data_IF_222696573841
#
_entry.id   IF_222696573841
#
_cell.length_a   1.000
_cell.length_b   1.000
_cell.length_c   1.000
_cell.angle_alpha   90.00
_cell.angle_beta   90.00
_cell.angle_gamma   90.00
#
_symmetry.space_group_name_H-M   'P 1'
#
loop_
_entity.id
_entity.type
_entity.pdbx_description
1 polymer ?
#
# COMPACT_ATOMS: atom_id res chain seq x y z
N UNK A 1 -33.00 4.89 5.94
CA UNK A 1 -31.43 4.56 5.47
C UNK A 1 -31.36 3.19 4.64
N UNK A 2 -31.45 3.31 3.83
CA UNK A 2 -30.78 1.98 2.97
C UNK A 2 -29.21 1.95 3.44
N UNK A 3 -28.82 0.37 4.20
CA UNK A 3 -27.72 0.67 4.18
C UNK A 3 -26.99 0.07 3.01
N UNK A 4 -25.81 0.30 2.36
CA UNK A 4 -25.14 -0.05 0.95
C UNK A 4 -24.87 -1.08 1.68
N UNK A 5 -25.02 -2.01 0.14
CA UNK A 5 -24.34 -3.33 0.45
C UNK A 5 -22.69 -3.50 1.15
N UNK A 6 -22.55 -4.58 2.29
CA UNK A 6 -21.41 -4.42 2.77
C UNK A 6 -20.27 -5.40 1.89
N UNK A 7 -19.68 -5.14 1.38
CA UNK A 7 -18.61 -6.08 0.49
C UNK A 7 -18.54 -7.31 1.36
N UNK A 8 -19.01 -8.97 0.71
CA UNK A 8 -19.20 -9.84 1.32
C UNK A 8 -17.93 -10.74 0.89
N UNK A 9 -17.55 -10.63 -0.10
CA UNK A 9 -16.16 -11.46 -0.27
C UNK A 9 -15.52 -10.43 -1.31
N UNK A 10 -14.17 -10.88 -1.63
CA UNK A 10 -13.12 -10.72 -2.04
C UNK A 10 -12.72 -11.35 -2.65
N UNK A 11 -12.27 -11.33 -4.62
CA UNK A 11 -11.31 -12.76 -4.79
C UNK A 11 -9.94 -11.91 -5.05
N UNK A 12 -8.99 -12.96 -4.33
CA UNK A 12 -7.32 -12.62 -4.40
C UNK A 12 -6.46 -13.83 -4.44
N UNK A 13 -5.49 -13.20 -5.16
CA UNK A 13 -4.18 -14.33 -4.93
C UNK A 13 -2.97 -14.00 -4.18
N UNK A 14 -2.12 -15.07 -3.86
CA UNK A 14 -0.83 -14.29 -2.74
C UNK A 14 0.44 -14.83 -4.16
N UNK A 15 -0.40 -14.78 -5.36
CA UNK A 15 1.18 -14.69 -6.33
C UNK A 15 2.12 -15.53 -6.00
N UNK A 16 1.80 -17.11 -5.60
CA UNK A 16 2.15 -18.46 -5.25
C UNK A 16 2.25 -19.17 -6.41
N UNK A 17 1.46 -19.05 -7.46
CA UNK A 17 1.45 -19.63 -8.92
C UNK A 17 2.12 -18.91 -10.33
N UNK A 18 2.64 -19.42 -11.24
CA UNK A 18 2.96 -19.36 -12.81
C UNK A 18 1.70 -18.40 -13.10
N UNK A 19 0.74 -18.57 -13.20
CA UNK A 19 -0.83 -18.11 -13.81
C UNK A 19 -1.31 -16.37 -13.41
N UNK A 20 -0.61 -16.60 -11.94
CA UNK A 20 -1.10 -15.06 -11.65
C UNK A 20 -0.39 -14.22 -11.39
N UNK A 21 0.88 -14.51 -11.84
CA UNK A 21 2.37 -14.30 -11.78
C UNK A 21 2.38 -13.31 -13.32
N UNK A 22 1.52 -14.22 -14.31
CA UNK A 22 2.12 -13.63 -15.55
C UNK A 22 1.15 -12.55 -16.15
N UNK A 23 0.03 -12.97 -15.54
CA UNK A 23 -1.09 -11.84 -15.56
C UNK A 23 -0.85 -10.38 -14.80
N UNK A 24 -0.47 -10.89 -13.62
CA UNK A 24 0.12 -9.48 -13.24
C UNK A 24 1.03 -8.26 -13.73
N UNK A 25 2.37 -9.83 -14.14
CA UNK A 25 3.24 -8.83 -15.69
C UNK A 25 2.94 -8.36 -16.21
N UNK A 26 1.74 -8.77 -17.31
CA UNK A 26 1.29 -8.35 -18.14
C UNK A 26 0.65 -6.92 -17.98
N UNK A 27 -0.17 -6.80 -17.05
CA UNK A 27 -1.05 -5.86 -16.46
C UNK A 27 0.25 -4.81 -16.21
N UNK A 28 0.69 -4.56 -15.24
CA UNK A 28 2.14 -3.53 -15.46
C UNK A 28 2.66 -3.18 -16.08
N UNK A 29 3.58 -4.27 -17.46
CA UNK A 29 4.01 -3.85 -18.62
C UNK A 29 2.91 -3.39 -19.59
N UNK A 30 1.85 -3.79 -19.64
CA UNK A 30 0.92 -2.71 -20.38
C UNK A 30 0.17 -1.45 -19.56
N UNK A 31 0.43 -1.36 -18.43
CA UNK A 31 0.45 0.33 -17.78
C UNK A 31 1.66 1.12 -17.67
N UNK A 32 2.72 -0.14 -18.18
CA UNK A 32 3.99 1.17 -19.03
C UNK A 32 5.14 0.80 -17.61
N UNK A 33 5.09 0.15 -16.30
CA UNK A 33 6.09 -0.33 -15.69
C UNK A 33 7.38 -0.49 -16.33
N UNK A 34 8.10 -0.15 -16.10
CA UNK A 34 9.60 -0.66 -16.04
C UNK A 34 10.02 -2.28 -16.23
N UNK A 35 10.59 -3.11 -17.11
CA UNK A 35 11.24 -4.51 -16.40
C UNK A 35 11.96 -5.09 -15.05
N UNK A 36 12.68 -3.76 -15.02
CA UNK A 36 13.78 -3.45 -14.02
C UNK A 36 12.64 -3.47 -12.05
N UNK A 37 11.47 -2.86 -12.35
CA UNK A 37 10.65 -2.89 -11.84
C UNK A 37 9.68 -3.80 -11.27
N UNK A 38 9.65 -4.40 -12.34
CA UNK A 38 8.58 -5.87 -12.52
C UNK A 38 9.31 -6.89 -11.75
N UNK A 39 10.70 -7.22 -12.21
CA UNK A 39 11.46 -7.95 -11.99
C UNK A 39 11.85 -7.90 -10.35
N UNK A 40 11.99 -6.88 -10.03
CA UNK A 40 12.44 -6.57 -8.39
C UNK A 40 11.42 -6.56 -7.73
N UNK A 41 9.99 -6.48 -8.29
CA UNK A 41 9.01 -6.56 -7.28
C UNK A 41 8.78 -8.46 -7.39
N UNK A 42 9.18 -9.40 -8.63
CA UNK A 42 8.71 -10.47 -8.04
C UNK A 42 9.75 -11.35 -7.63
N UNK A 43 10.91 -10.77 -7.36
CA UNK A 43 12.14 -11.30 -6.68
C UNK A 43 11.80 -11.12 -5.07
N UNK A 44 11.23 -10.47 -5.02
CA UNK A 44 10.47 -10.28 -3.62
C UNK A 44 9.49 -10.78 -2.89
N UNK A 45 8.47 -10.59 -3.78
CA UNK A 45 7.46 -12.25 -3.83
C UNK A 45 7.05 -13.04 -3.66
N UNK A 46 8.52 -13.67 -4.12
CA UNK A 46 9.26 -14.85 -4.57
C UNK A 46 10.16 -14.99 -3.23
N UNK A 47 11.28 -14.39 -2.67
CA UNK A 47 12.14 -14.41 -1.64
C UNK A 47 10.62 -14.54 -0.36
N UNK A 48 9.75 -13.36 -0.10
CA UNK A 48 8.36 -13.70 0.77
C UNK A 48 8.06 -14.70 0.60
N UNK A 49 7.07 -15.64 -0.70
CA UNK A 49 6.80 -17.09 -0.70
C UNK A 49 7.50 -18.04 -0.16
N UNK A 50 8.69 -18.54 -0.59
CA UNK A 50 10.10 -19.08 -0.39
C UNK A 50 10.11 -19.15 1.20
N UNK A 51 9.55 -18.41 1.87
CA UNK A 51 10.17 -18.45 3.46
C UNK A 51 9.32 -18.58 4.30
N UNK A 52 7.78 -18.99 4.00
CA UNK A 52 6.47 -19.12 4.82
C UNK A 52 6.10 -20.64 4.46
N UNK A 53 4.88 -21.41 4.91
CA UNK A 53 4.68 -22.46 4.66
C UNK A 53 3.95 -22.18 3.39
N UNK A 54 4.01 -22.94 2.43
CA UNK A 54 2.83 -23.26 1.40
C UNK A 54 1.49 -23.13 1.73
N UNK A 55 1.27 -23.50 2.50
CA UNK A 55 -0.28 -23.95 2.52
C UNK A 55 -0.76 -22.89 3.31
N UNK A 56 0.07 -21.82 3.56
CA UNK A 56 -0.94 -20.34 4.23
C UNK A 56 -1.08 -19.27 2.71
N UNK A 57 -0.53 -19.86 1.74
CA UNK A 57 -0.48 -19.04 0.54
C UNK A 57 -1.96 -19.48 -0.75
N UNK A 58 -2.67 -18.56 -1.04
CA UNK A 58 -3.26 -18.64 -2.01
C UNK A 58 -2.53 -18.67 -3.01
N UNK A 59 -3.05 -19.95 -3.84
CA UNK A 59 -2.66 -19.90 -5.38
C UNK A 59 -3.56 -19.89 -6.19
N UNK A 60 -3.42 -19.59 -7.28
CA UNK A 60 -4.77 -18.54 -8.53
C UNK A 60 -5.48 -17.86 -7.99
N UNK A 61 -6.76 -17.55 -8.11
CA UNK A 61 -7.64 -16.89 -7.60
C UNK A 61 -8.71 -17.85 -6.30
N UNK A 62 -9.02 -17.11 -5.20
CA UNK A 62 -9.39 -18.11 -4.34
C UNK A 62 -10.66 -16.73 -3.93
N UNK A 63 -11.61 -17.25 -3.54
CA UNK A 63 -12.81 -16.38 -2.68
C UNK A 63 -12.74 -16.20 -1.15
N UNK A 64 -12.69 -15.19 -0.68
CA UNK A 64 -12.77 -15.14 0.98
C UNK A 64 -13.49 -13.91 1.28
N UNK A 65 -13.93 -13.85 2.46
CA UNK A 65 -14.49 -12.96 3.50
C UNK A 65 -13.27 -11.91 3.73
N UNK A 66 -13.71 -10.39 3.12
CA UNK A 66 -12.76 -9.16 3.22
C UNK A 66 -11.88 -9.15 4.37
N UNK A 67 -12.05 -9.55 5.88
CA UNK A 67 -11.34 -9.50 6.93
C UNK A 67 -10.60 -10.77 6.97
N UNK A 68 -11.48 -11.97 6.75
CA UNK A 68 -10.65 -13.63 6.83
C UNK A 68 -9.24 -13.55 6.61
N UNK A 69 -7.89 -14.34 7.12
CA UNK A 69 -7.08 -14.53 7.28
C UNK A 69 -6.79 -16.17 6.89
N UNK A 70 -6.05 -16.85 6.10
CA UNK A 70 -5.77 -18.09 6.32
C UNK A 70 -4.31 -18.45 6.63
N UNK A 71 -4.15 -17.67 7.42
CA UNK A 71 -2.91 -17.64 8.07
C UNK A 71 -2.59 -16.73 9.49
N UNK A 72 -1.69 -16.98 10.49
CA UNK A 72 -1.51 -16.14 11.33
C UNK A 72 0.06 -15.18 11.22
N UNK A 73 -0.22 -14.12 10.82
CA UNK A 73 0.97 -13.19 10.66
C UNK A 73 2.35 -13.17 11.92
N UNK A 74 2.06 -13.56 12.92
CA UNK A 74 3.14 -13.89 13.64
C UNK A 74 4.04 -15.18 13.40
N UNK A 75 3.48 -16.31 13.02
CA UNK A 75 3.35 -17.26 12.54
C UNK A 75 4.51 -17.20 11.14
N UNK A 76 3.97 -16.41 10.48
CA UNK A 76 4.64 -16.24 8.99
C UNK A 76 6.23 -15.32 9.17
N UNK A 77 5.42 -14.39 10.26
CA UNK A 77 7.00 -13.65 10.75
C UNK A 77 7.93 -14.74 11.00
N UNK A 78 7.72 -15.52 12.17
CA UNK A 78 8.90 -16.10 12.55
C UNK A 78 9.37 -17.25 11.96
N UNK A 79 8.38 -17.89 10.79
CA UNK A 79 9.18 -18.16 9.66
C UNK A 79 10.11 -17.56 8.81
N UNK A 80 10.06 -16.41 8.40
CA UNK A 80 10.81 -15.50 7.82
C UNK A 80 12.02 -15.40 8.75
N UNK A 81 11.82 -14.93 9.88
CA UNK A 81 12.85 -14.56 10.54
C UNK A 81 14.01 -16.09 10.81
N UNK A 82 13.63 -17.24 11.26
CA UNK A 82 13.94 -18.51 11.01
C UNK A 82 14.52 -18.70 9.83
N UNK A 83 14.56 -18.32 8.64
CA UNK A 83 15.04 -18.41 7.43
C UNK A 83 16.30 -17.68 6.98
N UNK A 84 16.25 -16.08 7.49
CA UNK A 84 17.18 -15.06 7.05
C UNK A 84 17.44 -14.26 7.95
N UNK A 85 17.02 -14.44 9.21
CA UNK A 85 17.71 -13.96 10.71
C UNK A 85 16.96 -12.69 10.47
N UNK A 86 16.36 -11.82 9.83
CA UNK A 86 16.32 -10.24 9.57
C UNK A 86 14.58 -10.02 9.79
N UNK A 87 14.37 -9.06 10.02
CA UNK A 87 12.94 -8.33 10.14
C UNK A 87 12.25 -8.98 8.56
N UNK A 88 10.79 -8.99 8.54
CA UNK A 88 10.15 -9.53 7.39
C UNK A 88 10.05 -8.17 6.54
N UNK A 89 11.04 -8.09 5.12
CA UNK A 89 11.10 -7.74 4.24
C UNK A 89 10.23 -6.17 3.94
N UNK A 90 9.28 -6.08 2.56
CA UNK A 90 8.77 -4.76 2.80
C UNK A 90 7.43 -4.90 3.01
N UNK A 91 6.89 -3.73 3.10
CA UNK A 91 5.17 -3.28 3.53
C UNK A 91 4.90 -2.60 2.54
N UNK A 92 3.28 -2.20 2.91
CA UNK A 92 2.59 -1.35 1.30
C UNK A 92 2.92 -0.58 0.90
N UNK A 93 3.85 0.61 1.89
CA UNK A 93 4.49 1.66 1.14
C UNK A 93 5.77 1.48 0.42
N UNK A 94 6.66 0.37 0.71
CA UNK A 94 7.64 0.30 0.19
C UNK A 94 7.34 -0.47 -1.10
N UNK A 95 6.57 -1.54 -1.04
CA UNK A 95 6.13 -2.10 -2.63
C UNK A 95 5.32 -0.83 -3.50
N UNK A 96 4.54 -0.38 -3.03
CA UNK A 96 3.40 0.64 -4.12
C UNK A 96 5.11 1.47 -4.57
N UNK A 97 5.69 2.23 -3.54
CA UNK A 97 6.89 3.03 -4.10
C UNK A 97 7.62 2.51 -5.11
N UNK A 98 8.07 1.43 -4.96
CA UNK A 98 8.74 0.45 -5.56
C UNK A 98 8.28 0.59 -7.06
N UNK A 99 7.30 -0.16 -7.48
CA UNK A 99 6.19 -0.81 -8.48
C UNK A 99 6.14 1.04 -9.29
N UNK A 100 5.27 2.14 -8.00
CA UNK A 100 4.59 3.38 -9.04
C UNK A 100 5.65 3.95 -9.37
N UNK A 101 6.80 4.15 -8.82
CA UNK A 101 8.32 5.09 -9.37
C UNK A 101 8.24 5.77 -10.23
N UNK A 102 8.00 5.31 -11.20
CA UNK A 102 8.34 5.72 -12.74
C UNK A 102 7.14 6.65 -13.43
N UNK A 103 5.92 6.87 -12.29
CA UNK A 103 4.92 7.41 -12.59
C UNK A 103 4.75 9.02 -11.81
N UNK A 104 5.91 9.02 -10.80
CA UNK A 104 6.01 9.62 -9.75
C UNK A 104 7.60 10.87 -9.96
N UNK A 105 7.17 11.98 -9.81
CA UNK A 105 8.18 13.45 -9.65
C UNK A 105 8.36 14.21 -8.86
N UNK A 106 9.98 14.36 -8.05
CA UNK A 106 9.65 14.92 -7.01
C UNK A 106 10.59 16.17 -7.12
N UNK A 107 10.08 17.65 -7.72
CA UNK A 107 11.37 18.53 -7.21
C UNK A 107 12.09 19.59 -5.85
N UNK A 108 10.74 18.72 -5.00
CA UNK A 108 11.78 19.50 -3.56
C UNK A 108 11.76 18.92 -2.76
N UNK A 109 11.52 18.93 -1.45
CA UNK A 109 11.90 18.08 -0.42
C UNK A 109 10.82 17.71 0.69
N UNK A 110 10.95 16.66 1.37
CA UNK A 110 9.64 16.55 2.42
C UNK A 110 10.10 17.21 3.98
N UNK A 111 9.70 17.64 4.58
CA UNK A 111 9.84 17.56 6.01
C UNK A 111 9.89 16.41 6.81
N UNK A 112 10.71 16.17 7.14
CA UNK A 112 11.02 14.72 7.90
C UNK A 112 11.10 14.89 9.66
N UNK A 113 10.64 16.30 10.29
CA UNK A 113 10.81 16.13 11.83
C UNK A 113 9.79 14.99 12.42
N UNK A 114 8.96 14.64 11.79
CA UNK A 114 8.22 13.76 12.10
C UNK A 114 7.77 12.38 11.38
N UNK A 115 8.93 12.08 11.03
CA UNK A 115 8.86 11.07 9.95
C UNK A 115 9.74 9.91 10.57
N UNK A 116 11.11 10.28 11.20
CA UNK A 116 11.61 9.00 11.64
C UNK A 116 10.65 8.38 12.71
N UNK A 117 10.05 8.85 13.40
CA UNK A 117 8.59 8.20 14.79
C UNK A 117 7.93 7.82 13.82
N UNK A 118 7.20 8.15 12.72
CA UNK A 118 6.17 7.26 11.86
C UNK A 118 6.70 5.83 10.92
N UNK A 119 8.04 6.50 10.11
CA UNK A 119 8.33 5.24 9.08
C UNK A 119 9.64 4.82 9.73
N UNK A 120 9.88 4.82 11.04
CA UNK A 120 11.31 4.28 11.49
C UNK A 120 11.21 2.47 10.92
N UNK A 121 10.92 1.90 11.01
CA UNK A 121 10.95 0.80 10.58
C UNK A 121 11.12 0.22 8.77
N UNK A 122 10.17 1.27 8.05
CA UNK A 122 10.52 1.67 6.19
C UNK A 122 12.05 1.94 6.15
N UNK A 123 12.29 2.97 6.86
CA UNK A 123 13.39 3.45 7.18
C UNK A 123 14.62 2.32 7.32
N UNK A 124 14.99 1.38 8.34
CA UNK A 124 15.65 0.47 8.69
C UNK A 124 15.39 -0.52 7.11
N UNK A 125 14.65 -1.02 7.13
CA UNK A 125 14.14 -1.94 5.83
C UNK A 125 15.00 -1.26 4.34
N UNK A 126 14.71 0.19 3.99
CA UNK A 126 15.08 0.67 2.77
C UNK A 126 16.65 0.59 3.04
N UNK A 127 17.26 0.71 4.31
CA UNK A 127 18.62 1.02 4.38
C UNK A 127 19.37 -0.24 4.40
N UNK A 128 18.84 -1.16 4.95
CA UNK A 128 18.77 -2.35 5.08
C UNK A 128 19.15 -3.46 3.70
N UNK A 129 17.93 -3.49 2.95
CA UNK A 129 17.74 -3.59 1.47
C UNK A 129 18.32 -2.60 0.48
N UNK A 130 20.07 -3.66 -0.05
CA UNK A 130 20.37 -2.94 -1.39
C UNK A 130 19.58 -2.70 -2.61
N UNK A 131 18.61 -3.91 -2.57
CA UNK A 131 17.39 -3.86 -4.17
C UNK A 131 16.74 -3.49 -4.28
N UNK A 132 16.13 -2.83 -3.24
CA UNK A 132 15.12 -1.82 -3.11
C UNK A 132 15.36 -0.81 -3.83
N UNK A 133 14.60 -0.34 -4.98
CA UNK A 133 14.36 0.60 -5.80
C UNK A 133 13.65 1.76 -5.24
N UNK A 134 13.44 1.82 -4.18
CA UNK A 134 12.46 2.83 -3.50
C UNK A 134 13.77 3.16 -2.26
N UNK A 135 14.56 2.60 -2.59
CA UNK A 135 15.95 3.22 -1.46
C UNK A 135 16.63 4.22 -2.42
N UNK A 136 16.80 4.06 -3.25
CA UNK A 136 17.59 4.44 -4.42
C UNK A 136 17.04 6.05 -4.48
N UNK A 137 15.50 5.82 -4.66
CA UNK A 137 14.57 6.83 -4.87
C UNK A 137 14.11 7.39 -3.04
N UNK A 138 14.67 7.89 -2.47
CA UNK A 138 14.13 7.53 -0.87
C UNK A 138 13.37 9.02 -1.25
N UNK A 139 13.76 10.11 -2.07
CA UNK A 139 13.02 11.38 -2.20
C UNK A 139 11.58 11.20 -2.74
N UNK A 140 11.42 10.52 -3.30
CA UNK A 140 9.78 9.86 -3.88
C UNK A 140 9.17 9.36 -2.60
N UNK A 141 9.72 8.46 -1.98
CA UNK A 141 9.42 8.00 -0.68
C UNK A 141 8.92 9.23 0.14
N UNK A 142 9.81 9.47 0.30
CA UNK A 142 9.68 10.97 1.91
C UNK A 142 9.19 12.06 1.36
N UNK A 143 8.98 11.93 0.18
CA UNK A 143 7.68 13.38 -0.25
C UNK A 143 6.21 12.63 -0.44
N UNK A 144 5.69 11.55 -0.60
CA UNK A 144 4.79 10.71 -0.74
C UNK A 144 4.03 10.50 0.88
N UNK A 145 5.12 10.30 1.66
CA UNK A 145 4.99 9.31 2.78
C UNK A 145 5.23 9.58 4.45
N UNK A 146 5.98 10.56 3.88
CA UNK A 146 6.13 11.96 5.32
C UNK A 146 4.89 12.26 5.71
N UNK A 147 4.63 12.23 7.41
CA UNK A 147 3.86 12.82 7.47
C UNK A 147 3.18 13.88 7.30
N UNK A 148 1.77 14.71 6.98
CA UNK A 148 1.41 15.83 7.03
C UNK A 148 0.78 16.66 8.05
N UNK A 149 1.29 17.75 8.57
CA UNK A 149 0.76 18.33 9.55
C UNK A 149 -0.92 18.67 9.11
N UNK A 150 -1.91 18.96 9.78
CA UNK A 150 -3.14 18.96 10.00
C UNK A 150 -4.01 19.89 11.09
N UNK A 151 -5.13 20.30 11.22
CA UNK A 151 -5.80 20.44 12.19
C UNK A 151 -6.68 19.59 12.63
N UNK A 152 -6.86 19.76 14.20
CA UNK A 152 -8.25 19.24 14.81
C UNK A 152 -9.43 19.33 14.07
N UNK A 153 -9.70 18.44 13.33
CA UNK A 153 -11.25 18.79 12.43
C UNK A 153 -11.90 17.55 11.55
N UNK A 154 -12.86 17.40 11.57
CA UNK A 154 -13.42 15.80 11.37
C UNK A 154 -13.84 15.99 9.85
N UNK A 155 -13.81 17.33 9.16
CA UNK A 155 -13.71 17.94 7.94
C UNK A 155 -12.80 17.16 6.71
N UNK A 156 -13.45 16.13 5.83
CA UNK A 156 -12.41 15.45 5.15
C UNK A 156 -12.32 16.16 3.84
N UNK A 157 -13.00 17.19 3.21
CA UNK A 157 -12.66 17.81 2.61
C UNK A 157 -11.43 19.15 2.82
N UNK A 158 -11.26 19.48 3.70
CA UNK A 158 -10.04 20.25 4.92
C UNK A 158 -8.99 19.25 5.13
N UNK A 159 -8.71 18.30 5.25
CA UNK A 159 -7.63 17.13 4.99
C UNK A 159 -6.98 16.97 3.78
N UNK A 160 -8.41 16.68 3.00
CA UNK A 160 -7.79 16.51 1.35
C UNK A 160 -6.92 17.66 0.90
N UNK A 161 -7.70 18.61 0.68
CA UNK A 161 -6.87 20.25 0.37
C UNK A 161 -5.70 20.45 1.02
N UNK A 162 -5.15 19.74 2.49
CA UNK A 162 -4.01 20.10 3.27
C UNK A 162 -3.20 18.84 2.49
N UNK A 163 -3.51 18.00 2.48
CA UNK A 163 -2.30 17.06 1.69
C UNK A 163 -2.21 17.32 0.65
N UNK A 164 -2.98 17.66 -0.44
CA UNK A 164 -2.69 17.99 -1.76
C UNK A 164 -2.13 18.92 -2.08
N UNK A 165 -1.76 20.35 -1.21
CA UNK A 165 -0.96 21.27 -1.18
C UNK A 165 0.34 20.90 -0.48
N UNK A 166 0.47 20.21 0.40
CA UNK A 166 1.69 19.46 1.45
C UNK A 166 2.32 18.84 0.05
N UNK A 167 1.64 18.07 -0.49
CA UNK A 167 2.60 17.17 -1.76
C UNK A 167 3.11 18.32 -2.65
N UNK A 168 2.11 19.20 -3.13
CA UNK A 168 2.57 20.41 -4.19
C UNK A 168 3.79 21.33 -3.57
N UNK A 169 3.85 21.50 -2.14
CA UNK A 169 4.79 22.04 -1.65
C UNK A 169 6.30 21.41 -1.76
N UNK A 170 6.37 19.97 -1.80
CA UNK A 170 7.00 18.91 -1.90
C UNK A 170 7.72 18.65 -2.66
N UNK A 171 7.11 19.52 -4.01
CA UNK A 171 7.06 19.44 -5.84
C UNK A 171 6.60 18.07 -6.22
N UNK A 172 5.95 16.94 -5.54
CA UNK A 172 5.21 16.14 -6.01
C UNK A 172 4.04 15.90 -6.99
N UNK A 173 4.50 15.09 -8.06
CA UNK A 173 3.55 15.27 -9.31
C UNK A 173 3.20 13.52 -9.83
N UNK A 174 2.30 13.36 -10.07
CA UNK A 174 2.34 11.84 -10.61
C UNK A 174 2.10 12.15 -12.27
N UNK A 175 2.60 11.21 -12.99
CA UNK A 175 1.98 10.97 -14.52
C UNK A 175 0.43 10.16 -14.31
N UNK A 176 -0.41 11.32 -15.07
CA UNK A 176 -2.07 11.28 -15.03
C UNK A 176 -1.92 9.64 -16.23
N UNK A 177 -2.67 8.74 -15.82
CA UNK A 177 -2.45 7.55 -16.50
C UNK A 177 -3.92 6.82 -16.14
N UNK A 178 -4.39 6.35 -17.13
CA UNK A 178 -5.60 5.33 -16.84
C UNK A 178 -5.68 3.98 -16.58
N UNK A 179 -4.13 3.80 -17.09
CA UNK A 179 -3.95 1.90 -16.52
C UNK A 179 -3.21 1.76 -15.28
N UNK A 180 -2.48 2.83 -14.59
CA UNK A 180 -2.25 3.03 -12.82
C UNK A 180 -2.46 3.43 -12.39
N UNK A 181 -2.87 3.52 -11.14
CA UNK A 181 -2.98 4.49 -9.99
C UNK A 181 -2.48 4.46 -8.99
N UNK A 182 -2.23 5.00 -7.82
CA UNK A 182 -1.67 4.70 -6.66
C UNK A 182 -3.12 5.00 -6.17
N UNK A 183 -3.39 4.08 -5.25
CA UNK A 183 -4.53 4.30 -4.38
C UNK A 183 -4.21 4.21 -2.52
N UNK A 184 -4.18 5.85 -2.23
CA UNK A 184 -3.96 5.64 -0.86
C UNK A 184 -5.09 5.75 0.42
N UNK A 185 -4.82 5.23 1.46
CA UNK A 185 -5.71 5.25 2.88
C UNK A 185 -5.09 6.23 3.22
N UNK A 186 -5.83 7.26 3.77
CA UNK A 186 -5.27 8.12 4.90
C UNK A 186 -6.33 8.48 5.98
N UNK A 187 -5.31 8.34 7.03
CA UNK A 187 -5.73 8.45 8.83
C UNK A 187 -5.22 9.79 8.84
N UNK A 188 -5.83 10.16 9.80
CA UNK A 188 -6.04 11.41 10.82
C UNK A 188 -5.56 11.22 11.98
N UNK A 189 -4.25 11.13 12.56
CA UNK A 189 -3.74 10.66 13.11
C UNK A 189 -4.05 11.84 14.48
N UNK A 190 -3.83 11.82 16.14
CA UNK A 190 -4.21 13.44 16.54
C UNK A 190 -3.57 12.74 17.48
N UNK A 191 -1.98 13.29 18.03
CA UNK A 191 -0.93 12.73 19.17
C UNK A 191 -1.25 13.77 20.94
N UNK A 192 -2.31 15.46 20.25
CA UNK A 192 -2.46 16.16 21.06
C UNK A 192 -3.48 17.13 20.44
N UNK A 193 -4.52 17.85 21.49
CA UNK A 193 -5.42 18.54 20.45
C UNK A 193 -4.69 19.62 19.48
N UNK A 194 -3.47 20.29 19.29
CA UNK A 194 -2.77 20.73 18.91
C UNK A 194 -1.65 20.18 17.76
N UNK A 195 -1.73 18.84 17.72
CA UNK A 195 -0.44 17.91 17.80
C UNK A 195 -1.19 16.89 16.49
N UNK A 196 -1.69 17.42 15.61
CA UNK A 196 -2.38 16.19 14.29
C UNK A 196 -1.87 16.68 13.22
N UNK A 197 -1.83 15.12 12.63
CA UNK A 197 -0.82 14.72 11.20
C UNK A 197 -2.05 13.81 10.38
N UNK A 198 -2.06 13.91 9.22
CA UNK A 198 -2.61 12.78 8.26
C UNK A 198 -0.94 11.78 7.65
N UNK A 199 -1.09 10.54 7.82
CA UNK A 199 -0.44 9.96 7.18
C UNK A 199 -1.26 8.88 6.36
N UNK A 200 -0.67 8.48 5.49
CA UNK A 200 -0.64 7.23 4.68
C UNK A 200 -0.75 5.78 5.22
N UNK A 201 -1.38 5.31 6.17
CA UNK A 201 -1.82 3.95 6.62
C UNK A 201 -1.64 3.19 6.16
N UNK A 202 -2.21 2.76 4.41
CA UNK A 202 -2.11 2.08 3.23
C UNK A 202 -2.31 2.42 2.01
N UNK A 203 -1.12 1.83 1.36
CA UNK A 203 -1.33 2.28 0.12
C UNK A 203 -0.76 0.83 -0.73
N UNK A 204 -2.12 0.55 -1.99
CA UNK A 204 -1.29 0.12 -3.27
C UNK A 204 -1.54 0.32 -4.63
N UNK A 205 -1.31 -0.18 -5.72
CA UNK A 205 -1.20 -0.03 -7.19
C UNK A 205 -2.23 -0.93 -7.43
N UNK A 206 -3.03 0.35 -8.50
CA UNK A 206 -4.42 -0.11 -9.27
C UNK A 206 -4.52 -0.35 -10.41
N UNK A 207 -4.66 -1.61 -10.89
CA UNK A 207 -4.46 -1.54 -12.45
C UNK A 207 -5.97 -2.17 -13.31
N UNK A 208 -6.71 -0.70 -13.74
CA UNK A 208 -8.11 -0.79 -14.38
C UNK A 208 -8.07 -1.58 -15.33
N UNK A 209 -8.81 -2.41 -15.56
CA UNK A 209 -8.84 -3.36 -16.92
C UNK A 209 -10.27 -2.49 -17.49
N UNK A 210 -10.60 -3.23 -18.77
CA UNK A 210 -12.35 -3.21 -19.46
C UNK A 210 -13.02 -4.12 -17.99
N UNK A 211 -12.84 -4.72 -17.68
CA UNK A 211 -13.93 -6.13 -17.31
C UNK A 211 -13.47 -6.32 -15.73
N UNK A 212 -12.66 -5.76 -14.69
CA UNK A 212 -11.80 -5.59 -13.56
C UNK A 212 -11.10 -4.33 -13.65
N UNK A 213 -11.47 -4.42 -11.52
CA UNK A 213 -10.05 -3.63 -11.32
C UNK A 213 -9.10 -4.25 -10.36
N UNK A 214 -7.72 -4.53 -11.07
CA UNK A 214 -6.76 -4.94 -9.88
C UNK A 214 -5.85 -4.21 -9.31
N UNK A 215 -5.82 -5.06 -7.82
CA UNK A 215 -5.13 -4.34 -6.79
C UNK A 215 -3.88 -5.12 -5.93
N UNK A 216 -2.99 -4.47 -6.29
CA UNK A 216 -1.62 -4.52 -5.83
C UNK A 216 -1.25 -4.45 -4.44
N UNK A 217 -1.12 -5.43 -3.68
CA UNK A 217 -0.88 -4.59 -2.33
C UNK A 217 0.27 -5.40 -1.21
N UNK A 218 1.00 -4.99 -0.26
CA UNK A 218 1.01 -6.02 0.59
C UNK A 218 0.78 -5.49 2.24
N UNK A 219 0.24 -5.93 2.71
CA UNK A 219 -0.66 -5.52 3.79
C UNK A 219 0.46 -4.93 5.00
N UNK A 220 1.52 -5.75 5.37
CA UNK A 220 2.21 -5.58 6.57
C UNK A 220 3.57 -6.38 6.20
N UNK A 221 4.59 -5.83 6.89
CA UNK A 221 5.87 -6.36 6.26
C UNK A 221 5.29 -7.68 6.34
N UNK A 222 5.21 -8.85 7.47
CA UNK A 222 5.07 -9.72 7.83
C UNK A 222 3.91 -10.99 7.10
N UNK A 223 3.11 -10.01 6.83
CA UNK A 223 2.04 -10.72 5.76
C UNK A 223 2.22 -11.24 4.35
N UNK A 224 1.94 -11.72 3.11
CA UNK A 224 2.21 -12.02 2.07
C UNK A 224 1.51 -10.70 0.75
N UNK A 225 2.50 -10.89 0.16
CA UNK A 225 1.54 -10.30 -0.89
C UNK A 225 0.30 -10.32 -1.76
N UNK A 226 -0.48 -9.75 -2.12
CA UNK A 226 -2.09 -10.12 -2.35
C UNK A 226 -2.02 -9.49 -3.92
N UNK A 227 -2.16 -9.96 -4.68
CA UNK A 227 -3.17 -9.91 -5.96
C UNK A 227 -5.31 -9.78 -5.83
N UNK A 228 -5.34 -8.84 -5.60
CA UNK A 228 -7.04 -8.74 -5.67
C UNK A 228 -7.43 -7.90 -7.15
N UNK A 229 -8.64 -8.50 -7.19
CA UNK A 229 -9.61 -8.21 -8.31
C UNK A 229 -11.20 -8.24 -7.84
N UNK A 230 -11.59 -6.90 -8.12
CA UNK A 230 -12.85 -6.37 -7.79
C UNK A 230 -13.55 -5.87 -9.26
N UNK A 231 -14.43 -5.85 -9.36
CA UNK A 231 -15.84 -5.52 -10.60
C UNK A 231 -15.39 -4.21 -10.81
N UNK A 232 -14.98 -3.23 -9.97
CA UNK A 232 -15.29 -2.09 -9.99
C UNK A 232 -14.53 -1.08 -9.11
N UNK A 233 -14.17 0.23 -8.94
CA UNK A 233 -13.00 1.11 -7.74
C UNK A 233 -14.54 1.00 -6.59
N UNK A 234 -15.21 1.20 -7.15
CA UNK A 234 -16.57 1.06 -5.64
C UNK A 234 -16.46 -0.27 -4.87
N UNK A 235 -16.46 -1.42 -4.97
CA UNK A 235 -16.04 -2.37 -4.44
C UNK A 235 -14.41 -2.14 -4.11
N UNK A 236 -13.50 -1.58 -4.12
CA UNK A 236 -12.19 -1.74 -4.02
C UNK A 236 -11.94 -0.55 -2.88
N UNK A 237 -12.88 0.45 -2.93
CA UNK A 237 -13.27 1.76 -1.91
C UNK A 237 -14.11 0.50 -0.50
N UNK A 238 -14.64 -0.04 -1.07
CA UNK A 238 -15.53 -0.69 0.26
C UNK A 238 -14.65 -1.27 1.21
N UNK A 239 -13.64 -2.18 0.10
CA UNK A 239 -12.84 -3.27 0.75
C UNK A 239 -11.49 -2.57 1.66
N UNK A 240 -11.34 -0.96 1.23
CA UNK A 240 -10.63 -0.65 1.96
C UNK A 240 -11.37 0.21 3.08
N UNK A 241 -12.38 0.76 2.74
CA UNK A 241 -13.00 1.38 4.25
C UNK A 241 -13.34 0.25 4.92
N UNK A 242 -13.50 -0.70 4.90
CA UNK A 242 -13.78 -2.11 5.76
C UNK A 242 -12.78 -2.15 6.60
N UNK A 243 -11.33 -2.30 5.67
CA UNK A 243 -10.69 -2.57 6.81
C UNK A 243 -9.52 -1.53 7.58
N UNK A 244 -10.08 -0.41 7.12
CA UNK A 244 -9.12 0.71 7.90
C UNK A 244 -10.45 1.89 8.11
N UNK A 245 -11.25 1.86 7.82
CA UNK A 245 -11.96 2.90 8.35
C UNK A 245 -12.57 2.20 9.99
N UNK A 246 -11.33 2.18 10.59
CA UNK A 246 -11.19 1.65 11.91
C UNK A 246 -11.84 2.95 13.40
N UNK A 247 -12.85 2.86 13.67
CA UNK A 247 -13.21 4.32 15.09
C UNK A 247 -12.57 3.38 16.28
N UNK A 248 -11.09 4.21 16.88
CA UNK A 248 -11.30 3.84 17.98
C UNK A 248 -11.47 4.74 19.20
N UNK A 249 -12.89 5.62 18.48
CA UNK A 249 -13.49 6.40 19.94
C UNK A 249 -12.55 7.54 20.14
N UNK A 250 -11.83 7.68 18.79
CA UNK A 250 -10.86 9.36 18.76
C UNK A 250 -12.09 10.70 17.80
N UNK A 251 -11.51 11.41 18.11
CA UNK A 251 -12.75 12.74 17.87
C UNK A 251 -11.82 13.57 16.37
N UNK A 252 -11.24 12.22 15.65
CA UNK A 252 -10.67 12.37 14.42
C UNK A 252 -11.83 12.29 13.50
N UNK A 253 -10.86 12.70 11.95
CA UNK A 253 -11.28 12.54 10.96
C UNK A 253 -11.81 10.79 10.44
N UNK A 254 -12.66 10.74 9.97
CA UNK A 254 -13.12 9.05 9.34
C UNK A 254 -11.82 8.82 8.37
N UNK A 255 -11.61 7.63 8.38
CA UNK A 255 -10.22 7.74 7.13
C UNK A 255 -10.56 7.69 5.91
N UNK A 256 -10.30 8.48 5.25
CA UNK A 256 -10.26 8.27 3.48
C UNK A 256 -9.50 7.86 2.97
N UNK A 257 -9.98 7.59 1.09
CA UNK A 257 -9.30 7.43 -0.05
C UNK A 257 -9.13 8.60 -0.91
N UNK A 258 -7.39 8.43 -1.06
CA UNK A 258 -6.80 9.33 -2.13
C UNK A 258 -6.23 8.11 -3.30
N UNK A 259 -6.62 8.55 -4.70
CA UNK A 259 -6.48 8.29 -6.07
C UNK A 259 -5.89 9.02 -6.55
#
# INVERSE_FOLDING_TARGET
KTSLPVLQQIEYSNLADSDTQALLSKLLQDAGVSDLRIQTFFDHVQKFNNAVDPAWLTTGFENAKPLDLKYDPYSMQDAWTEKYDTFPGWNCRITACGLFGDFITVTGKADLDSAEDTLFMDYETLDSDPESLCGDERQKFDALFAPVKTTNTTDIPTHLKTIQQEWKKRGLSFVDDDKIRLVSVVLHDQFSETDNSLMIGHVGVMLPTSDAVYFVEKVAFQEPYRLLKFKNRTELSDYLMLKYDNSWGQDTAHTFILE
#
